data_IF_986467780466
#
_entry.id   IF_986467780466
#
_cell.length_a   1.000
_cell.length_b   1.000
_cell.length_c   1.000
_cell.angle_alpha   90.00
_cell.angle_beta   90.00
_cell.angle_gamma   90.00
#
_symmetry.space_group_name_H-M   'P 1'
#
loop_
_entity.id
_entity.type
_entity.pdbx_description
1 polymer ?
#
# COMPACT_ATOMS: atom_id res chain seq x y z
N UNK A 1 14.62 10.14 -12.04
CA UNK A 1 13.77 9.42 -11.03
C UNK A 1 14.14 7.91 -10.86
N UNK A 2 14.76 7.84 -9.46
CA UNK A 2 15.82 6.90 -8.96
C UNK A 2 15.11 5.94 -8.08
N UNK A 3 14.20 5.13 -8.71
CA UNK A 3 13.43 4.30 -7.82
C UNK A 3 14.36 3.44 -6.74
N UNK A 4 14.03 3.79 -5.61
CA UNK A 4 14.57 3.26 -4.67
C UNK A 4 14.12 1.96 -4.29
N UNK A 5 14.25 0.76 -4.28
CA UNK A 5 13.81 -0.64 -4.19
C UNK A 5 13.92 -0.88 -2.96
N UNK A 6 13.36 -0.87 -1.78
CA UNK A 6 13.44 -1.78 -0.58
C UNK A 6 12.25 -2.71 -0.56
N UNK A 7 12.60 -4.03 -0.33
CA UNK A 7 12.27 -5.36 -0.49
C UNK A 7 11.78 -5.58 1.04
N UNK A 8 10.47 -5.31 1.53
CA UNK A 8 10.04 -5.95 2.56
C UNK A 8 9.73 -7.40 2.24
N UNK A 9 10.57 -8.27 2.42
CA UNK A 9 11.37 -9.64 2.00
C UNK A 9 10.60 -10.85 3.01
N UNK A 10 9.61 -11.14 2.69
CA UNK A 10 8.82 -12.25 2.95
C UNK A 10 7.69 -13.09 2.36
N UNK A 11 6.87 -11.56 1.54
CA UNK A 11 5.33 -11.93 1.23
C UNK A 11 5.31 -11.57 -0.15
N UNK A 12 6.28 -10.82 -1.01
CA UNK A 12 6.78 -10.43 -2.10
C UNK A 12 5.45 -9.11 -2.68
N UNK A 13 6.31 -8.37 -1.19
CA UNK A 13 6.14 -7.07 -1.22
C UNK A 13 7.00 -5.42 -1.19
N UNK A 14 6.80 -4.99 -2.14
CA UNK A 14 7.96 -3.82 -2.32
C UNK A 14 7.19 -2.31 -1.96
N UNK A 15 7.97 -1.53 -1.64
CA UNK A 15 7.54 -0.09 -1.06
C UNK A 15 8.45 0.55 -2.54
N UNK A 16 8.08 1.65 -2.65
CA UNK A 16 8.39 2.45 -3.31
C UNK A 16 7.95 4.06 -2.83
N UNK A 17 8.67 5.28 -2.79
CA UNK A 17 8.80 6.60 -2.07
C UNK A 17 8.27 7.28 -3.55
N UNK A 18 7.32 8.11 -3.20
CA UNK A 18 6.31 9.17 -4.91
C UNK A 18 6.18 10.17 -4.14
N UNK A 19 6.81 11.16 -5.33
CA UNK A 19 6.66 12.26 -4.91
C UNK A 19 5.25 13.23 -5.88
N UNK A 20 3.98 13.42 -5.03
CA UNK A 20 2.87 13.66 -5.55
C UNK A 20 2.84 15.11 -5.84
N UNK A 21 2.68 15.83 -7.46
CA UNK A 21 3.03 17.09 -7.46
C UNK A 21 1.77 17.79 -7.23
N UNK A 22 0.49 16.86 -7.21
CA UNK A 22 -0.70 17.70 -6.68
C UNK A 22 -0.89 18.26 -5.47
N UNK A 23 0.13 17.74 -4.40
CA UNK A 23 -0.38 18.16 -2.94
C UNK A 23 1.50 18.40 -2.60
N UNK A 24 2.51 18.79 -3.18
CA UNK A 24 3.53 18.66 -2.96
C UNK A 24 4.19 18.04 -1.81
N UNK A 25 3.78 16.83 -1.88
CA UNK A 25 4.38 15.71 -0.66
C UNK A 25 4.68 14.19 -0.92
N UNK A 26 5.69 13.74 -0.34
CA UNK A 26 6.09 12.33 -0.55
C UNK A 26 5.22 11.28 0.15
N UNK A 27 4.80 10.28 -0.69
CA UNK A 27 4.12 9.29 0.01
C UNK A 27 4.91 8.12 -0.19
N UNK A 28 4.94 7.33 0.52
CA UNK A 28 5.44 5.47 0.92
C UNK A 28 4.22 4.93 0.17
N UNK A 29 4.42 4.29 -1.22
CA UNK A 29 3.99 3.03 -1.55
C UNK A 29 3.88 1.90 -1.50
N UNK A 30 2.99 1.05 -0.69
CA UNK A 30 3.65 -0.30 -0.87
C UNK A 30 2.81 -1.27 -1.53
N UNK A 31 3.18 -2.20 -2.35
CA UNK A 31 2.34 -3.14 -3.23
C UNK A 31 2.85 -4.30 -3.12
N UNK A 32 1.89 -5.26 -3.21
CA UNK A 32 1.88 -6.60 -2.88
C UNK A 32 1.21 -7.14 -3.70
N UNK A 33 1.82 -8.34 -4.56
CA UNK A 33 1.25 -9.48 -5.72
C UNK A 33 0.83 -10.85 -4.79
N UNK A 34 -0.38 -11.14 -5.21
CA UNK A 34 -0.97 -12.55 -4.54
C UNK A 34 0.00 -13.49 -5.30
N UNK A 35 0.18 -14.33 -4.53
CA UNK A 35 1.58 -15.48 -4.95
C UNK A 35 1.32 -16.50 -6.33
N UNK A 36 -0.59 -16.40 -6.83
CA UNK A 36 -1.07 -16.97 -7.61
C UNK A 36 -1.89 -15.64 -8.24
N UNK A 37 -1.66 -15.32 -9.79
CA UNK A 37 -2.43 -14.93 -10.75
C UNK A 37 -3.27 -15.60 -11.50
N UNK A 38 -4.86 -15.37 -11.56
CA UNK A 38 -5.94 -16.58 -12.44
C UNK A 38 -5.56 -15.48 -13.66
N UNK A 39 -4.82 -14.74 -14.04
CA UNK A 39 -4.59 -14.30 -15.90
C UNK A 39 -4.83 -12.90 -15.49
N UNK A 40 -4.90 -12.15 -17.23
CA UNK A 40 -4.53 -10.96 -17.17
C UNK A 40 -5.80 -9.62 -16.49
N UNK A 41 -6.23 -9.24 -15.39
CA UNK A 41 -6.93 -8.10 -15.13
C UNK A 41 -7.30 -8.52 -13.51
N UNK A 42 -6.21 -7.90 -12.72
CA UNK A 42 -6.48 -8.27 -11.13
C UNK A 42 -6.79 -7.16 -10.63
N UNK A 43 -7.83 -7.20 -9.58
CA UNK A 43 -8.37 -6.10 -8.61
C UNK A 43 -7.35 -5.54 -8.51
N UNK A 44 -7.49 -4.00 -7.92
CA UNK A 44 -6.71 -3.44 -6.98
C UNK A 44 -7.03 -3.13 -6.22
N UNK A 45 -6.67 -3.38 -4.92
CA UNK A 45 -7.12 -2.70 -3.66
C UNK A 45 -6.28 -1.02 -2.95
N UNK A 46 -6.85 -0.46 -3.17
CA UNK A 46 -6.66 0.40 -2.26
C UNK A 46 -6.45 0.95 -0.95
N UNK A 47 -5.72 0.68 -0.13
CA UNK A 47 -5.67 1.56 1.07
C UNK A 47 -5.06 2.63 1.98
N UNK A 48 -5.62 3.35 2.25
CA UNK A 48 -4.97 4.44 2.60
C UNK A 48 -4.66 4.31 4.21
N UNK A 49 -3.43 5.01 4.79
CA UNK A 49 -2.81 5.16 6.02
C UNK A 49 -2.26 3.50 6.55
N UNK A 50 -1.73 3.14 5.54
CA UNK A 50 -0.80 1.91 5.78
C UNK A 50 0.86 1.63 6.30
N UNK A 51 1.22 2.90 6.94
CA UNK A 51 2.31 3.24 7.01
C UNK A 51 3.12 1.60 8.34
N UNK A 52 1.84 1.23 9.25
CA UNK A 52 1.71 0.14 10.20
C UNK A 52 0.92 -0.83 9.88
N UNK A 53 -0.09 -0.88 9.30
CA UNK A 53 -1.08 -1.88 9.03
C UNK A 53 -1.05 -2.70 7.58
N UNK A 54 -0.32 -2.15 7.10
CA UNK A 54 0.11 -2.74 5.38
C UNK A 54 0.49 -4.39 6.06
N UNK A 55 1.26 -4.77 6.40
CA UNK A 55 1.54 -6.60 6.60
C UNK A 55 0.30 -6.89 6.93
N UNK A 56 -0.39 -6.42 8.08
CA UNK A 56 -1.30 -7.48 8.22
C UNK A 56 -2.89 -7.37 7.30
N UNK A 57 -3.26 -6.62 6.87
CA UNK A 57 -3.66 -6.38 5.67
C UNK A 57 -3.74 -7.46 4.77
N UNK A 58 -2.21 -7.54 4.37
CA UNK A 58 -1.69 -8.16 3.16
C UNK A 58 -1.61 -9.86 4.13
N UNK A 59 -1.74 -10.29 5.19
CA UNK A 59 -2.01 -11.39 6.01
C UNK A 59 -3.24 -12.03 5.68
N UNK A 60 -4.26 -10.94 6.40
CA UNK A 60 -5.64 -11.24 5.85
C UNK A 60 -5.91 -11.13 4.35
N UNK A 61 -5.51 -10.62 4.10
CA UNK A 61 -6.46 -11.32 2.21
C UNK A 61 -5.69 -12.32 1.58
N UNK A 62 -4.22 -12.79 2.17
CA UNK A 62 -3.44 -13.84 1.73
C UNK A 62 -4.60 -15.38 2.33
N UNK A 63 -4.99 -15.07 3.54
CA UNK A 63 -6.04 -16.10 4.13
C UNK A 63 -6.96 -16.24 3.59
N UNK A 64 -7.96 -14.87 3.67
CA UNK A 64 -9.25 -14.92 2.99
C UNK A 64 -9.52 -16.12 1.46
N UNK A 65 -8.24 -15.35 0.60
CA UNK A 65 -7.90 -15.71 -0.75
C UNK A 65 -7.28 -17.71 -0.81
N UNK A 66 -6.87 -18.16 0.52
CA UNK A 66 -6.73 -19.20 0.27
C UNK A 66 -7.87 -20.30 0.71
N UNK A 67 -9.00 -19.70 1.54
CA UNK A 67 -10.39 -20.08 1.46
C UNK A 67 -10.67 -19.91 0.57
N UNK A 68 -10.69 -19.50 -0.17
CA UNK A 68 -11.32 -18.79 -1.50
C UNK A 68 -12.37 -17.60 -1.58
N UNK A 69 -12.09 -17.34 -0.12
CA UNK A 69 -13.84 -16.22 -0.06
C UNK A 69 -13.72 -14.76 -0.94
N UNK A 70 -12.13 -14.50 -1.36
CA UNK A 70 -11.88 -13.81 -2.14
C UNK A 70 -11.21 -14.00 -3.36
N UNK A 71 -11.23 -13.02 -4.37
CA UNK A 71 -10.42 -13.13 -5.81
C UNK A 71 -8.87 -12.31 -5.14
N UNK A 72 -7.83 -13.18 -5.93
CA UNK A 72 -6.87 -12.81 -5.94
C UNK A 72 -6.55 -11.16 -6.20
N UNK A 73 -6.22 -10.20 -5.62
CA UNK A 73 -6.36 -8.78 -5.70
C UNK A 73 -4.67 -8.34 -5.73
N UNK A 74 -4.33 -7.05 -6.34
CA UNK A 74 -3.43 -6.65 -5.93
C UNK A 74 -3.43 -5.72 -4.85
N UNK A 75 -2.61 -5.53 -4.02
CA UNK A 75 -3.10 -4.67 -2.52
C UNK A 75 -1.72 -3.60 -2.93
N UNK A 76 -2.31 -2.13 -2.68
CA UNK A 76 -1.64 -0.97 -2.67
C UNK A 76 -1.79 -0.28 -1.64
N UNK A 77 -1.31 -0.27 -0.44
CA UNK A 77 -0.83 0.76 1.05
C UNK A 77 -0.23 2.10 0.23
N UNK A 78 -1.10 2.91 0.14
CA UNK A 78 -0.66 4.49 0.48
C UNK A 78 -0.29 5.06 2.03
N UNK A 79 0.55 5.19 1.99
CA UNK A 79 1.10 6.01 3.60
C UNK A 79 2.23 6.72 2.90
N UNK A 80 2.69 7.49 4.26
CA UNK A 80 3.94 8.61 4.27
C UNK A 80 5.12 8.19 4.29
N UNK A 81 6.15 8.94 3.90
CA UNK A 81 7.42 8.65 4.15
C UNK A 81 8.32 8.21 5.46
N UNK A 82 7.42 9.20 6.44
CA UNK A 82 8.01 8.80 7.85
C UNK A 82 7.03 8.62 9.11
N UNK A 83 7.35 8.18 9.94
CA UNK A 83 6.29 8.59 11.15
C UNK A 83 6.18 9.65 11.51
N UNK A 84 6.96 10.81 11.94
CA UNK A 84 6.65 12.35 11.72
C UNK A 84 5.52 12.96 10.47
N UNK A 85 5.56 12.28 9.54
CA UNK A 85 5.05 12.75 8.16
C UNK A 85 3.66 12.45 8.31
N UNK A 86 3.78 11.23 8.48
CA UNK A 86 2.32 10.58 9.27
C UNK A 86 1.48 11.04 10.18
N UNK A 87 2.04 11.35 11.19
CA UNK A 87 1.67 12.45 12.69
C UNK A 87 1.01 13.79 11.83
N UNK A 88 1.88 14.34 11.78
CA UNK A 88 1.55 15.74 10.41
C UNK A 88 0.35 16.17 9.63
N UNK A 89 0.70 14.98 8.38
CA UNK A 89 0.18 15.58 7.27
C UNK A 89 -1.20 14.53 7.87
N UNK A 90 -1.41 13.62 8.33
CA UNK A 90 -2.12 13.17 8.37
C UNK A 90 -4.02 13.55 8.55
N UNK A 91 -3.88 14.37 9.51
CA UNK A 91 -4.80 15.15 10.08
C UNK A 91 -5.55 15.89 8.96
N UNK A 92 -4.51 16.53 7.60
CA UNK A 92 -4.78 17.22 6.60
C UNK A 92 -6.28 16.12 5.48
N UNK A 93 -5.92 15.08 5.69
CA UNK A 93 -6.22 14.25 4.79
C UNK A 93 -7.98 13.36 5.66
N UNK A 94 -7.73 13.51 6.94
CA UNK A 94 -9.18 13.43 7.68
C UNK A 94 -10.21 14.44 7.52
N UNK A 95 -9.29 15.81 7.78
CA UNK A 95 -10.37 17.16 7.99
C UNK A 95 -10.14 17.56 6.94
N UNK A 96 -10.84 17.80 5.64
CA UNK A 96 -10.76 19.11 4.39
C UNK A 96 -11.23 20.66 5.66
N UNK A 97 -9.79 21.33 5.71
CA UNK A 97 -10.20 22.49 5.98
C UNK A 97 -10.63 23.04 4.67
N UNK A 98 -11.92 23.47 4.74
CA UNK A 98 -12.26 24.42 3.31
C UNK A 98 -11.69 26.05 4.12
#
# INVERSE_FOLDING_TARGET
MAFGKQGLNGLGAEYFDLVSRSVDDTFRIFVAKPWFSAGAGLPVVYALDRNGSFPLLMAMHTGMMIERDVPPALIVGIGYASAEAMMVNRGRDTCRRR
#
